data_IF_746641183370
#
_entry.id   IF_746641183370
#
_cell.length_a   1.000
_cell.length_b   1.000
_cell.length_c   1.000
_cell.angle_alpha   90.00
_cell.angle_beta   90.00
_cell.angle_gamma   90.00
#
_symmetry.space_group_name_H-M   'P 1'
#
loop_
_entity.id
_entity.type
_entity.pdbx_description
1 polymer ?
#
# COMPACT_ATOMS: atom_id res chain seq x y z
N UNK A 1 -4.60 4.82 -3.40
CA UNK A 1 -5.44 3.71 -3.92
C UNK A 1 -5.21 2.35 -3.85
N UNK A 2 -6.00 1.45 -2.76
CA UNK A 2 -5.73 0.33 -2.75
C UNK A 2 -7.01 -0.63 -2.58
N UNK A 3 -6.94 -1.06 -3.53
CA UNK A 3 -8.15 -1.52 -3.91
C UNK A 3 -8.98 -3.01 -3.50
N UNK A 4 -7.83 -3.83 -3.06
CA UNK A 4 -7.68 -5.50 -2.69
C UNK A 4 -6.90 -5.83 -1.40
N UNK A 5 -7.63 -6.45 -0.39
CA UNK A 5 -6.70 -6.41 0.57
C UNK A 5 -6.76 -7.37 0.79
N UNK A 6 -5.92 -8.70 0.60
CA UNK A 6 -6.08 -10.25 0.82
C UNK A 6 -5.56 -10.23 2.63
N UNK A 7 -6.47 -10.58 3.18
CA UNK A 7 -5.80 -11.29 4.57
C UNK A 7 -5.76 -12.90 4.64
N UNK A 8 -4.65 -12.85 4.70
CA UNK A 8 -3.59 -14.35 4.88
C UNK A 8 -3.88 -14.60 6.68
N UNK A 9 -4.55 -15.62 6.27
CA UNK A 9 -5.03 -15.99 8.25
C UNK A 9 -3.77 -17.25 8.23
N UNK A 10 -3.23 -17.71 9.19
CA UNK A 10 -2.40 -18.51 9.98
C UNK A 10 -2.88 -18.75 11.06
N UNK A 11 -3.27 -19.99 11.45
CA UNK A 11 -4.09 -20.47 12.73
C UNK A 11 -4.89 -21.05 13.29
N UNK A 12 -5.71 -22.35 12.72
CA UNK A 12 -6.49 -23.48 13.75
C UNK A 12 -7.04 -22.91 14.83
N UNK A 13 -8.36 -21.85 14.29
CA UNK A 13 -9.76 -22.65 15.70
C UNK A 13 -10.71 -22.63 14.90
N UNK A 14 -11.32 -23.56 14.72
CA UNK A 14 -12.27 -24.25 14.01
C UNK A 14 -13.51 -23.34 14.62
N UNK A 15 -14.16 -22.25 14.03
CA UNK A 15 -15.28 -21.41 14.47
C UNK A 15 -14.84 -20.38 15.25
N UNK A 16 -14.97 -19.33 14.84
CA UNK A 16 -15.14 -17.65 15.41
C UNK A 16 -14.58 -16.77 14.50
N UNK A 17 -15.85 -16.42 13.90
CA UNK A 17 -15.99 -15.01 13.14
C UNK A 17 -15.33 -13.49 13.77
N UNK A 18 -15.42 -13.88 15.27
CA UNK A 18 -15.00 -13.34 16.42
C UNK A 18 -13.29 -12.61 16.16
N UNK A 19 -12.72 -13.17 15.45
CA UNK A 19 -10.92 -12.74 15.90
C UNK A 19 -10.86 -12.08 14.42
N UNK A 20 -11.46 -11.94 12.97
CA UNK A 20 -11.47 -10.67 12.17
C UNK A 20 -12.41 -9.34 12.81
N UNK A 21 -13.03 -9.91 13.53
CA UNK A 21 -14.25 -8.44 13.76
C UNK A 21 -13.38 -7.81 14.78
N UNK A 22 -12.09 -8.31 15.68
CA UNK A 22 -11.48 -7.56 16.41
C UNK A 22 -10.04 -7.23 15.90
N UNK A 23 -9.69 -8.29 14.78
CA UNK A 23 -8.63 -6.97 14.48
C UNK A 23 -8.79 -5.94 13.49
N UNK A 24 -9.73 -5.91 13.59
CA UNK A 24 -10.33 -5.15 11.98
C UNK A 24 -10.94 -3.98 12.87
N UNK A 25 -11.79 -4.45 14.34
CA UNK A 25 -12.31 -3.23 15.47
C UNK A 25 -11.40 -2.58 15.85
N UNK A 26 -10.11 -2.77 16.02
CA UNK A 26 -8.76 -1.95 16.41
C UNK A 26 -8.30 -1.21 15.48
N UNK A 27 -9.30 -0.84 14.29
CA UNK A 27 -9.06 0.33 12.94
C UNK A 27 -9.90 1.40 14.01
N UNK A 28 -9.56 1.70 15.27
CA UNK A 28 -10.37 2.83 15.85
C UNK A 28 -10.14 3.98 15.96
N UNK A 29 -8.61 4.05 15.52
CA UNK A 29 -8.01 5.44 14.53
C UNK A 29 -9.34 6.25 13.97
N UNK A 30 -10.09 5.76 13.19
CA UNK A 30 -10.95 6.35 12.41
C UNK A 30 -11.72 7.87 13.06
N UNK A 31 -11.93 7.43 14.46
CA UNK A 31 -12.84 8.48 15.33
C UNK A 31 -11.68 9.59 15.42
N UNK A 32 -10.91 10.24 14.95
CA UNK A 32 -10.69 11.77 15.28
C UNK A 32 -11.41 12.67 15.17
N UNK A 33 -11.44 13.58 15.97
CA UNK A 33 -11.98 14.72 15.09
C UNK A 33 -11.25 15.94 14.09
N UNK A 34 -12.41 16.36 13.36
CA UNK A 34 -11.97 17.29 12.49
C UNK A 34 -10.27 17.44 12.71
N UNK A 35 -10.55 18.96 13.79
CA UNK A 35 -9.11 19.15 14.16
C UNK A 35 -8.01 18.45 14.14
N UNK A 36 -7.82 17.27 14.53
CA UNK A 36 -6.72 16.29 15.09
C UNK A 36 -6.13 15.88 14.01
N UNK A 37 -7.05 15.84 12.65
CA UNK A 37 -6.83 14.79 11.21
C UNK A 37 -6.04 16.25 10.99
N UNK A 38 -6.52 17.64 10.94
CA UNK A 38 -5.72 18.46 10.57
C UNK A 38 -4.30 18.96 10.79
N UNK A 39 -4.33 18.91 11.89
CA UNK A 39 -2.81 19.29 12.89
C UNK A 39 -2.28 17.91 12.79
N UNK A 40 -2.76 16.69 12.45
CA UNK A 40 -1.51 15.65 12.35
C UNK A 40 -0.70 15.91 10.90
N UNK A 41 -1.99 16.21 9.92
CA UNK A 41 -1.67 16.45 7.97
C UNK A 41 -0.28 17.39 8.45
N UNK A 42 -0.70 18.78 8.87
CA UNK A 42 0.42 20.11 8.96
C UNK A 42 1.40 19.18 9.40
N UNK A 43 1.53 18.60 10.22
CA UNK A 43 3.19 17.96 10.91
C UNK A 43 3.28 17.04 9.83
N UNK A 44 2.62 16.73 9.27
CA UNK A 44 3.87 15.30 8.51
C UNK A 44 3.83 16.44 7.26
N UNK A 45 3.48 17.00 6.63
CA UNK A 45 3.74 18.25 5.43
C UNK A 45 5.19 19.20 5.87
N UNK A 46 5.16 19.36 7.17
CA UNK A 46 6.06 20.34 7.64
C UNK A 46 6.98 19.49 8.00
N UNK A 47 6.45 18.12 8.42
CA UNK A 47 8.02 17.33 8.76
C UNK A 47 8.98 16.75 6.62
N UNK A 48 7.78 16.65 6.29
CA UNK A 48 8.23 16.52 4.66
C UNK A 48 8.95 17.20 4.02
N UNK A 49 8.61 19.06 4.22
CA UNK A 49 8.80 19.94 3.86
C UNK A 49 10.21 20.33 4.47
N UNK A 50 10.56 19.97 5.93
CA UNK A 50 11.81 20.50 6.22
C UNK A 50 12.58 19.66 5.92
N UNK A 51 12.52 18.29 5.82
CA UNK A 51 13.32 16.95 5.31
C UNK A 51 14.24 17.35 4.08
N UNK A 52 12.81 17.98 2.81
CA UNK A 52 13.43 18.23 1.79
C UNK A 52 14.11 19.09 1.73
N UNK A 53 13.86 20.10 2.05
CA UNK A 53 14.49 21.82 2.28
C UNK A 53 15.68 21.30 2.56
N UNK A 54 16.00 20.78 3.95
CA UNK A 54 16.84 20.62 4.98
C UNK A 54 17.99 19.62 4.04
N UNK A 55 17.55 18.90 3.39
CA UNK A 55 18.45 17.72 2.20
C UNK A 55 18.89 18.84 1.10
N UNK A 56 18.25 19.23 0.78
CA UNK A 56 18.63 20.75 -0.46
C UNK A 56 20.06 21.65 0.05
N UNK A 57 19.44 22.37 1.07
CA UNK A 57 19.88 23.29 1.84
C UNK A 57 21.87 22.49 2.53
N UNK A 58 21.55 21.02 2.71
CA UNK A 58 22.87 20.73 3.17
C UNK A 58 23.70 20.34 1.49
N UNK A 59 23.24 20.25 0.37
CA UNK A 59 23.74 19.45 -0.49
C UNK A 59 24.63 20.78 -1.13
N UNK A 60 23.85 22.11 -1.03
CA UNK A 60 24.14 23.42 -1.41
C UNK A 60 25.39 23.44 -0.69
N UNK A 61 25.08 23.63 0.86
CA UNK A 61 26.40 23.92 1.39
C UNK A 61 27.32 22.79 1.85
N UNK A 62 27.22 21.90 1.77
CA UNK A 62 28.65 20.73 1.26
C UNK A 62 29.13 21.40 -0.05
N UNK A 63 28.43 21.46 -1.45
CA UNK A 63 29.13 21.88 -2.59
C UNK A 63 29.85 23.16 -2.46
N UNK A 64 29.16 24.49 -1.83
CA UNK A 64 29.83 25.42 -1.34
C UNK A 64 31.15 25.48 -0.37
N UNK A 65 31.19 24.44 0.72
CA UNK A 65 32.12 24.04 1.19
C UNK A 65 33.29 23.36 0.70
N UNK A 66 32.87 22.59 -0.74
CA UNK A 66 34.02 22.27 -1.63
C UNK A 66 34.76 23.28 -1.99
N UNK A 67 33.80 24.00 -2.90
CA UNK A 67 34.51 25.09 -3.46
C UNK A 67 35.28 26.62 -2.84
N UNK A 68 35.44 26.22 -1.40
CA UNK A 68 35.84 27.02 -0.51
C UNK A 68 37.35 26.11 0.29
N UNK A 69 38.29 27.32 0.71
CA UNK A 69 39.46 26.84 1.61
C UNK A 69 39.35 25.87 2.74
N UNK A 70 38.03 25.48 3.05
CA UNK A 70 37.48 25.18 3.65
C UNK A 70 37.20 23.20 3.52
N UNK A 71 37.67 23.10 2.21
CA UNK A 71 37.35 21.43 1.42
C UNK A 71 37.71 20.73 2.53
N UNK A 72 38.67 20.45 3.43
CA UNK A 72 38.78 19.40 3.92
C UNK A 72 38.00 18.91 5.05
N UNK A 73 37.04 19.95 5.54
CA UNK A 73 35.98 19.77 6.52
C UNK A 73 34.65 18.94 5.67
N UNK A 74 34.62 19.12 4.29
CA UNK A 74 33.59 18.42 3.72
C UNK A 74 34.08 16.92 3.10
N UNK A 75 35.80 17.03 2.71
CA UNK A 75 36.23 15.57 2.78
C UNK A 75 36.26 14.64 3.56
N UNK A 76 36.50 15.43 4.94
CA UNK A 76 36.31 14.27 6.26
C UNK A 76 34.88 13.91 6.25
N UNK A 77 34.00 14.90 6.19
CA UNK A 77 32.54 14.61 5.93
C UNK A 77 31.91 13.46 4.96
N UNK A 78 32.60 13.15 3.79
CA UNK A 78 32.28 12.47 2.63
C UNK A 78 33.48 11.06 2.96
N UNK A 79 34.14 11.17 3.92
CA UNK A 79 34.96 10.13 3.98
C UNK A 79 34.16 9.13 5.20
N UNK A 80 33.41 9.89 6.43
CA UNK A 80 32.47 9.74 7.25
C UNK A 80 31.48 8.88 6.87
N UNK A 81 30.59 9.98 5.44
CA UNK A 81 29.23 8.77 5.05
C UNK A 81 29.14 7.60 4.40
N UNK A 82 30.74 7.56 3.83
CA UNK A 82 31.30 6.57 2.98
C UNK A 82 31.54 5.56 3.54
N UNK A 83 31.96 5.53 4.81
CA UNK A 83 32.25 4.64 5.95
C UNK A 83 30.88 4.54 6.31
N UNK A 84 30.03 5.20 6.73
CA UNK A 84 29.14 4.91 8.13
C UNK A 84 27.42 4.47 6.82
N UNK A 85 28.11 4.36 5.44
CA UNK A 85 26.96 3.90 4.82
C UNK A 85 26.84 2.29 5.13
N UNK A 86 27.65 1.79 6.15
CA UNK A 86 27.53 -0.15 5.96
C UNK A 86 26.80 0.05 7.16
N UNK A 87 26.95 0.96 8.42
CA UNK A 87 25.90 0.74 9.35
C UNK A 87 23.96 0.29 9.37
N UNK A 88 23.58 0.60 8.19
CA UNK A 88 22.13 0.78 8.34
C UNK A 88 21.37 -0.96 8.58
N UNK A 89 22.62 -1.76 7.99
CA UNK A 89 22.54 -3.42 7.97
C UNK A 89 22.28 -3.68 9.31
N UNK A 90 23.39 -3.23 10.27
CA UNK A 90 23.19 -3.83 11.74
C UNK A 90 22.14 -3.17 12.89
N UNK A 91 21.53 -2.14 12.61
CA UNK A 91 20.10 -1.41 13.36
C UNK A 91 19.01 -1.94 12.74
N UNK A 92 18.88 -2.75 11.96
CA UNK A 92 17.58 -3.40 11.71
C UNK A 92 17.14 -4.68 12.11
N UNK A 93 18.22 -5.08 12.89
CA UNK A 93 18.18 -6.33 13.72
C UNK A 93 17.55 -6.42 15.44
N UNK A 94 18.17 -4.90 15.69
CA UNK A 94 17.92 -4.44 17.05
C UNK A 94 16.33 -3.80 17.24
N UNK A 95 16.01 -3.23 16.53
CA UNK A 95 14.82 -2.78 16.23
C UNK A 95 13.26 -3.33 16.10
N UNK A 96 13.72 -5.13 15.77
CA UNK A 96 12.73 -5.81 15.11
C UNK A 96 12.22 -6.16 16.52
N UNK A 97 12.60 -6.01 18.00
CA UNK A 97 12.46 -6.62 19.23
C UNK A 97 11.36 -5.92 19.65
N UNK A 98 10.79 -4.37 19.53
CA UNK A 98 10.20 -3.45 20.15
C UNK A 98 8.94 -2.97 19.64
N UNK A 99 8.86 -3.11 18.72
CA UNK A 99 7.15 -2.88 18.01
C UNK A 99 6.17 -4.27 18.05
N UNK A 100 6.46 -4.89 18.91
CA UNK A 100 5.41 -6.33 19.04
C UNK A 100 3.75 -6.05 18.99
N UNK A 101 3.07 -4.94 19.06
CA UNK A 101 1.97 -4.13 19.01
C UNK A 101 1.12 -3.46 18.61
N UNK A 102 0.98 -3.04 17.51
CA UNK A 102 1.29 -2.53 16.21
C UNK A 102 0.87 -2.92 14.76
N UNK A 103 0.39 -3.04 13.94
CA UNK A 103 0.01 -3.35 12.75
C UNK A 103 1.80 -3.52 12.19
N UNK A 104 2.02 -4.42 11.99
CA UNK A 104 3.45 -4.26 11.46
C UNK A 104 3.35 -4.15 9.73
N UNK A 105 3.94 -2.89 9.42
CA UNK A 105 3.83 -2.39 8.28
C UNK A 105 5.27 -3.04 7.90
N UNK A 106 5.23 -3.75 7.10
CA UNK A 106 6.36 -4.72 6.85
C UNK A 106 6.26 -4.71 4.98
N UNK A 107 7.91 -4.83 4.49
CA UNK A 107 7.63 -4.51 2.81
C UNK A 107 6.98 -6.18 2.47
N UNK A 108 6.60 -6.00 1.45
CA UNK A 108 6.08 -7.07 0.37
C UNK A 108 6.88 -7.81 0.04
N UNK A 109 7.70 -8.42 0.72
CA UNK A 109 8.82 -9.25 0.00
C UNK A 109 8.23 -10.95 0.55
N UNK A 110 8.83 -11.29 -0.44
CA UNK A 110 8.75 -13.20 -0.65
C UNK A 110 9.32 -13.53 1.13
N UNK A 111 10.80 -13.32 1.23
CA UNK A 111 10.84 -14.04 2.50
C UNK A 111 10.25 -12.70 3.82
N UNK A 112 9.82 -11.71 3.79
CA UNK A 112 9.23 -10.85 4.98
C UNK A 112 7.80 -11.64 5.37
N UNK A 113 6.96 -12.00 4.19
CA UNK A 113 5.81 -13.07 4.75
C UNK A 113 5.93 -14.28 4.94
N UNK A 114 6.84 -14.56 4.20
CA UNK A 114 7.31 -16.28 4.33
C UNK A 114 7.96 -16.29 6.22
N UNK A 115 8.35 -15.39 6.34
CA UNK A 115 8.97 -15.02 7.87
C UNK A 115 7.54 -14.88 8.91
N UNK A 116 6.79 -14.42 8.40
CA UNK A 116 5.27 -13.45 8.98
C UNK A 116 4.76 -14.73 8.92
N UNK A 117 4.53 -15.50 8.22
CA UNK A 117 3.28 -16.36 8.17
C UNK A 117 4.01 -18.26 8.27
N UNK A 118 5.36 -18.02 8.86
CA UNK A 118 6.10 -19.29 9.16
C UNK A 118 6.52 -18.97 10.78
N UNK A 119 5.98 -18.29 11.67
CA UNK A 119 5.86 -17.84 13.44
C UNK A 119 5.07 -18.59 13.46
N UNK A 120 5.00 -19.80 14.33
CA UNK A 120 4.08 -20.45 14.93
C UNK A 120 3.42 -19.85 16.43
N UNK A 121 2.43 -19.19 16.33
CA UNK A 121 1.69 -18.49 17.38
C UNK A 121 0.44 -18.34 16.55
N UNK A 122 -0.56 -18.31 17.40
CA UNK A 122 -1.80 -18.17 17.06
C UNK A 122 -2.17 -16.61 16.65
N UNK A 123 -2.82 -16.38 15.42
CA UNK A 123 -3.62 -14.83 14.90
C UNK A 123 -2.62 -14.00 14.38
N UNK A 124 -1.84 -14.85 13.11
CA UNK A 124 -1.50 -14.09 12.13
C UNK A 124 -2.05 -13.69 10.79
N UNK A 125 -2.39 -12.22 10.79
CA UNK A 125 -2.84 -11.71 9.51
C UNK A 125 -2.34 -11.26 8.80
N UNK A 126 -1.59 -11.36 7.95
CA UNK A 126 -1.13 -10.63 6.60
C UNK A 126 -1.87 -9.59 5.93
N UNK A 127 -2.23 -8.45 5.62
CA UNK A 127 -2.64 -8.03 4.69
C UNK A 127 -1.93 -7.68 3.47
N UNK A 128 -2.47 -7.98 2.27
CA UNK A 128 -1.89 -7.85 1.08
C UNK A 128 -2.42 -6.92 -0.11
N UNK A 129 -1.83 -5.62 -0.04
CA UNK A 129 -2.42 -5.24 -1.58
C UNK A 129 -1.82 -5.28 -2.65
N UNK A 130 -2.36 -6.62 -3.62
CA UNK A 130 -2.00 -7.02 -4.70
C UNK A 130 -1.80 -6.11 -5.81
N UNK A 131 -2.22 -5.01 -5.79
CA UNK A 131 -2.17 -4.18 -6.94
C UNK A 131 -1.65 -3.29 -7.43
N UNK A 132 -1.07 -3.21 -6.14
CA UNK A 132 0.39 -2.00 -5.51
C UNK A 132 0.34 -0.47 -6.25
N UNK A 133 1.34 -0.36 -6.91
CA UNK A 133 1.73 1.09 -7.84
C UNK A 133 0.33 0.70 -9.06
N UNK A 134 0.44 0.40 -9.88
CA UNK A 134 0.13 -0.15 -11.06
C UNK A 134 -1.11 0.23 -10.96
N UNK A 135 -1.90 -0.46 -9.80
CA UNK A 135 -3.25 -0.23 -9.45
C UNK A 135 -3.62 1.06 -9.16
N UNK A 136 -2.46 2.25 -8.14
CA UNK A 136 -2.29 3.57 -7.80
C UNK A 136 -2.86 3.85 -9.48
N UNK A 137 -2.00 3.58 -10.36
CA UNK A 137 -1.51 4.82 -11.63
C UNK A 137 -3.16 4.75 -12.61
N UNK A 138 -3.65 3.05 -12.71
CA UNK A 138 -4.88 2.82 -13.40
C UNK A 138 -6.45 3.70 -12.47
N UNK A 139 -6.19 4.46 -11.57
CA UNK A 139 -7.38 4.68 -10.96
C UNK A 139 -8.34 5.71 -11.71
N UNK A 140 -9.08 5.62 -12.32
CA UNK A 140 -10.29 6.29 -13.02
C UNK A 140 -11.48 6.65 -12.08
N UNK A 141 -12.02 7.71 -11.29
CA UNK A 141 -13.29 7.69 -11.59
C UNK A 141 -14.29 7.01 -11.99
N UNK A 142 -15.27 6.69 -11.37
CA UNK A 142 -16.11 6.03 -11.98
C UNK A 142 -15.49 4.27 -12.74
N UNK A 143 -14.31 4.20 -12.41
CA UNK A 143 -13.96 2.84 -13.33
C UNK A 143 -13.39 1.78 -11.90
N UNK A 144 -14.10 0.66 -12.00
CA UNK A 144 -13.68 -0.41 -10.53
C UNK A 144 -12.37 -1.39 -11.88
N UNK A 145 -11.44 -0.85 -11.90
CA UNK A 145 -10.46 -2.52 -12.17
C UNK A 145 -9.50 -3.11 -10.88
N UNK A 146 -9.13 -3.92 -10.92
CA UNK A 146 -8.06 -4.60 -10.37
C UNK A 146 -7.60 -5.09 -10.61
N UNK A 147 -6.04 -4.79 -10.36
CA UNK A 147 -4.88 -5.73 -11.27
C UNK A 147 -4.42 -7.05 -10.58
N UNK A 148 -5.11 -7.93 -11.08
CA UNK A 148 -4.99 -9.31 -9.96
C UNK A 148 -4.97 -10.81 -11.38
N UNK A 149 -5.04 -10.50 -12.75
CA UNK A 149 -5.19 -11.56 -14.11
C UNK A 149 -3.83 -12.25 -13.70
N UNK A 150 -2.71 -11.49 -13.58
CA UNK A 150 -1.23 -12.22 -13.61
C UNK A 150 -0.32 -12.34 -12.47
N UNK A 151 -1.02 -12.01 -11.07
CA UNK A 151 -0.73 -11.62 -10.33
C UNK A 151 -1.05 -12.85 -8.85
N UNK A 152 -0.48 -14.08 -9.16
CA UNK A 152 -0.31 -15.11 -8.13
C UNK A 152 0.38 -15.55 -7.33
N UNK A 153 1.33 -14.86 -7.28
CA UNK A 153 2.54 -14.95 -5.95
C UNK A 153 1.89 -15.22 -4.88
N UNK A 154 0.57 -14.17 -4.36
CA UNK A 154 0.15 -14.64 -2.88
C UNK A 154 -0.75 -15.56 -2.68
N UNK A 155 -1.38 -16.58 -3.87
CA UNK A 155 -1.61 -17.30 -3.56
C UNK A 155 -0.91 -18.63 -3.68
N UNK A 156 0.40 -18.50 -4.01
CA UNK A 156 1.43 -19.92 -3.74
C UNK A 156 1.94 -19.97 -2.62
N UNK A 157 2.52 -18.31 -2.13
CA UNK A 157 2.22 -18.68 -0.39
C UNK A 157 1.35 -18.69 0.27
N UNK A 158 0.33 -18.59 0.29
CA UNK A 158 -1.33 -19.12 0.79
C UNK A 158 -0.64 -20.29 0.81
N UNK A 159 -0.87 -21.36 -0.39
CA UNK A 159 -0.54 -22.96 -0.68
C UNK A 159 0.90 -23.37 0.49
N UNK A 160 1.72 -22.78 0.68
CA UNK A 160 2.80 -22.92 0.96
C UNK A 160 2.93 -22.83 2.64
N UNK A 161 1.99 -21.99 3.02
CA UNK A 161 1.82 -22.40 4.42
C UNK A 161 0.43 -22.29 4.96
N UNK A 162 -0.56 -23.01 4.14
CA UNK A 162 -2.01 -23.37 4.75
C UNK A 162 -2.42 -22.06 5.11
N UNK A 163 -2.68 -20.81 4.52
CA UNK A 163 -3.04 -19.65 4.74
C UNK A 163 -4.25 -19.58 4.43
N UNK A 164 -5.13 -19.29 4.86
CA UNK A 164 -7.02 -19.28 4.26
C UNK A 164 -6.62 -17.83 3.27
N UNK A 165 -7.23 -17.46 2.19
CA UNK A 165 -7.36 -16.43 1.40
C UNK A 165 -8.93 -16.24 1.83
N UNK A 166 -8.84 -14.47 1.99
CA UNK A 166 -10.05 -13.79 2.35
C UNK A 166 -10.20 -12.85 1.18
N UNK A 167 -11.30 -12.64 0.44
CA UNK A 167 -11.37 -11.92 -0.90
C UNK A 167 -11.98 -10.33 0.24
N UNK A 168 -11.23 -9.33 -0.37
CA UNK A 168 -11.77 -8.07 -0.03
C UNK A 168 -11.88 -6.89 -0.53
N UNK A 169 -12.94 -5.87 -0.91
CA UNK A 169 -12.84 -4.55 -1.49
C UNK A 169 -13.38 -3.99 -0.81
N UNK A 170 -12.68 -2.40 -1.51
CA UNK A 170 -13.06 -1.26 -0.66
C UNK A 170 -13.82 -0.61 -2.21
N UNK A 171 -15.02 0.03 -1.67
CA UNK A 171 -15.42 0.75 -2.50
C UNK A 171 -15.37 2.42 -2.10
N UNK A 172 -15.67 3.02 -2.98
CA UNK A 172 -15.35 4.33 -2.86
C UNK A 172 -13.98 4.64 -3.01
N UNK A 173 -13.15 4.37 -2.93
CA UNK A 173 -11.66 4.81 -3.16
C UNK A 173 -11.03 5.78 -4.06
N UNK A 174 -12.12 5.41 -5.24
CA UNK A 174 -11.69 5.78 -6.44
C UNK A 174 -12.10 7.85 -6.72
N UNK A 175 -13.33 7.97 -5.36
CA UNK A 175 -13.84 9.43 -5.49
C UNK A 175 -12.91 9.76 -4.40
N UNK A 176 -11.99 9.41 -3.51
CA UNK A 176 -11.25 10.31 -2.35
C UNK A 176 -10.22 11.14 -3.41
N UNK A 177 -9.49 10.80 -4.14
CA UNK A 177 -8.47 11.65 -5.31
C UNK A 177 -9.14 11.62 -6.58
N UNK A 178 -8.99 12.22 -7.15
CA UNK A 178 -9.35 12.43 -8.57
C UNK A 178 -7.68 12.44 -9.28
N UNK A 179 -7.03 11.49 -9.91
CA UNK A 179 -6.67 11.55 -10.41
C UNK A 179 -5.98 12.39 -11.76
N UNK A 180 -5.11 13.19 -12.26
CA UNK A 180 -5.04 13.87 -13.25
C UNK A 180 -4.46 12.86 -14.44
N UNK A 181 -5.19 12.09 -15.22
CA UNK A 181 -4.77 11.38 -16.43
C UNK A 181 -4.15 12.20 -17.64
N UNK A 182 -3.01 12.09 -17.62
CA UNK A 182 -2.11 12.89 -19.07
C UNK A 182 -2.70 12.45 -20.37
N UNK A 183 -2.97 12.39 -21.26
CA UNK A 183 -3.88 12.04 -22.55
C UNK A 183 -2.66 11.28 -23.44
N UNK A 184 -2.61 10.60 -23.77
CA UNK A 184 -1.46 10.02 -25.26
C UNK A 184 -1.15 10.86 -26.26
N UNK A 185 -0.31 11.23 -25.92
CA UNK A 185 -0.12 11.90 -27.06
C UNK A 185 0.54 13.46 -26.19
N UNK A 186 0.29 13.94 -25.11
CA UNK A 186 0.57 15.07 -24.48
C UNK A 186 1.94 15.32 -23.88
N UNK A 187 2.48 16.57 -24.11
CA UNK A 187 3.89 17.42 -23.42
C UNK A 187 3.66 16.64 -21.69
N UNK A 188 2.61 16.80 -21.08
CA UNK A 188 2.54 16.07 -19.98
C UNK A 188 2.89 14.67 -19.35
N UNK A 189 2.56 13.76 -20.72
CA UNK A 189 2.77 12.33 -20.71
C UNK A 189 4.14 12.15 -20.99
N UNK A 190 4.78 12.58 -21.81
CA UNK A 190 6.06 12.62 -22.31
C UNK A 190 6.99 12.68 -20.99
N UNK A 191 6.71 13.75 -20.42
CA UNK A 191 7.64 14.07 -19.55
C UNK A 191 7.46 13.24 -18.36
N UNK A 192 5.84 12.79 -18.06
CA UNK A 192 5.69 11.75 -16.81
C UNK A 192 6.68 10.57 -17.21
N UNK A 193 6.47 9.64 -18.85
CA UNK A 193 7.35 8.90 -19.19
C UNK A 193 8.47 8.68 -18.85
N UNK A 194 9.39 10.05 -19.45
CA UNK A 194 11.25 9.91 -19.42
C UNK A 194 11.11 10.36 -17.77
N UNK A 195 10.68 11.06 -16.98
CA UNK A 195 10.79 10.72 -15.53
C UNK A 195 10.73 9.24 -14.98
N UNK A 196 9.58 8.90 -15.17
CA UNK A 196 9.75 7.60 -15.05
C UNK A 196 10.96 6.26 -15.47
N UNK A 197 11.04 6.48 -16.44
CA UNK A 197 12.18 5.94 -17.16
C UNK A 197 13.56 6.22 -16.23
N UNK A 198 14.22 7.31 -15.78
CA UNK A 198 15.26 7.71 -15.22
C UNK A 198 15.03 7.58 -13.87
N UNK A 199 13.72 7.71 -13.41
CA UNK A 199 13.60 7.41 -11.67
C UNK A 199 13.29 5.90 -11.00
N UNK A 200 12.59 5.01 -12.57
CA UNK A 200 12.35 3.96 -12.07
C UNK A 200 10.16 4.27 -11.40
N UNK A 201 10.49 5.15 -10.83
CA UNK A 201 8.70 5.71 -10.66
C UNK A 201 7.88 6.65 -11.15
N UNK A 202 6.38 6.51 -11.67
CA UNK A 202 5.44 7.41 -12.41
C UNK A 202 4.71 8.25 -11.41
N UNK A 203 5.84 9.60 -10.95
CA UNK A 203 4.38 10.54 -10.26
C UNK A 203 3.46 10.64 -10.26
N UNK A 204 2.18 9.98 -9.38
CA UNK A 204 0.81 9.73 -9.55
C UNK A 204 0.30 11.55 -9.25
N UNK A 205 0.26 12.03 -10.05
CA UNK A 205 -0.73 14.01 -9.73
C UNK A 205 -1.80 13.10 -9.36
N UNK A 206 -2.27 13.29 -8.09
CA UNK A 206 -3.39 13.28 -7.13
C UNK A 206 -4.02 14.68 -6.90
N UNK A 207 -5.29 14.79 -7.19
CA UNK A 207 -6.03 16.76 -6.68
C UNK A 207 -6.85 16.01 -5.60
N UNK A 208 -6.71 16.83 -4.83
CA UNK A 208 -8.42 16.29 -3.54
C UNK A 208 -8.67 17.65 -3.35
N UNK A 209 -8.71 18.05 -1.81
CA UNK A 209 -9.27 19.42 -1.34
C UNK A 209 -8.22 20.31 -1.12
N UNK A 210 -8.38 21.49 -0.80
CA UNK A 210 -7.31 22.70 0.23
C UNK A 210 -7.40 22.26 1.29
N UNK A 211 -6.51 22.68 2.26
CA UNK A 211 -6.06 22.19 3.72
C UNK A 211 -7.36 23.44 4.16
N UNK A 212 -7.57 24.40 3.48
CA UNK A 212 -8.32 25.69 4.12
C UNK A 212 -9.86 26.07 3.73
N UNK A 213 -10.11 25.53 2.37
CA UNK A 213 -11.24 25.18 1.98
C UNK A 213 -11.51 24.12 1.26
N UNK A 214 -12.98 23.39 1.21
CA UNK A 214 -13.41 22.79 0.18
C UNK A 214 -13.17 22.61 -0.97
N UNK A 215 -13.30 23.86 -1.71
CA UNK A 215 -12.95 23.82 -3.18
C UNK A 215 -12.02 24.48 -3.19
N UNK A 216 -11.23 24.47 -2.98
CA UNK A 216 -9.43 24.79 -3.70
C UNK A 216 -9.22 23.82 -3.60
N UNK A 217 -7.83 23.82 -4.67
CA UNK A 217 -7.24 22.47 -5.62
C UNK A 217 -6.35 22.24 -4.54
N UNK A 218 -6.02 20.74 -4.17
CA UNK A 218 -5.09 20.14 -2.84
C UNK A 218 -4.71 19.21 -2.36
N UNK A 219 -3.99 18.93 -1.56
CA UNK A 219 -3.43 17.37 -1.58
C UNK A 219 -4.56 16.51 -0.71
N UNK A 220 -5.73 16.81 0.15
CA UNK A 220 -6.68 16.47 1.04
C UNK A 220 -7.67 15.41 0.31
N UNK A 221 -7.62 13.74 0.94
CA UNK A 221 -8.57 13.53 0.34
C UNK A 221 -10.01 13.98 0.56
N UNK A 222 -10.88 13.75 -0.66
CA UNK A 222 -12.06 14.59 -0.60
C UNK A 222 -13.05 13.56 0.12
N UNK A 223 -13.91 14.07 0.87
CA UNK A 223 -15.01 13.59 2.04
C UNK A 223 -16.24 12.61 1.57
N UNK A 224 -15.56 11.62 1.25
CA UNK A 224 -16.39 10.48 0.05
C UNK A 224 -15.82 9.30 1.30
N UNK A 225 -17.05 8.41 1.37
CA UNK A 225 -17.61 7.51 2.08
C UNK A 225 -16.23 6.32 1.74
N UNK A 226 -15.42 5.50 2.30
CA UNK A 226 -14.94 4.42 1.76
C UNK A 226 -15.36 3.36 2.79
N UNK A 227 -16.23 2.36 2.01
CA UNK A 227 -16.54 1.04 2.87
C UNK A 227 -16.01 -0.32 1.91
N UNK A 228 -15.07 -0.44 2.95
CA UNK A 228 -14.70 -2.19 2.60
C UNK A 228 -15.28 -3.62 3.13
N UNK A 229 -15.75 -4.21 2.13
CA UNK A 229 -16.68 -5.07 2.13
C UNK A 229 -14.96 -6.49 2.45
N UNK A 230 -15.52 -7.32 3.51
CA UNK A 230 -15.01 -8.76 3.43
C UNK A 230 -15.88 -9.76 3.24
N UNK A 231 -15.59 -10.55 2.22
CA UNK A 231 -16.08 -11.99 2.01
C UNK A 231 -15.75 -13.07 2.47
N UNK A 232 -16.01 -14.32 2.03
CA UNK A 232 -15.81 -15.56 3.25
C UNK A 232 -14.38 -15.93 2.73
N UNK A 233 -13.78 -16.97 4.00
CA UNK A 233 -12.76 -16.78 3.80
C UNK A 233 -12.36 -18.67 2.47
N UNK A 234 -11.75 -18.08 2.23
CA UNK A 234 -11.02 -19.85 0.93
C UNK A 234 -10.14 -20.31 1.90
N UNK A 235 -10.11 -21.60 2.28
CA UNK A 235 -9.72 -22.66 2.85
C UNK A 235 -8.64 -23.60 2.06
N UNK A 236 -7.56 -23.38 2.01
CA UNK A 236 -6.67 -24.03 1.33
C UNK A 236 -5.87 -24.76 1.82
N UNK A 237 -5.61 -26.26 1.54
CA UNK A 237 -4.18 -27.00 1.76
C UNK A 237 -3.08 -26.52 2.17
N UNK A 238 -2.34 -26.56 2.98
CA UNK A 238 -0.71 -26.60 2.90
C UNK A 238 -0.69 -27.80 2.14
N UNK A 239 0.60 -27.17 1.14
CA UNK A 239 1.46 -28.16 -0.02
C UNK A 239 2.91 -26.72 -0.16
N UNK A 240 4.01 -27.77 0.07
CA UNK A 240 5.25 -27.28 0.28
C UNK A 240 5.95 -26.80 -0.98
N UNK A 241 5.57 -27.25 -1.99
CA UNK A 241 5.93 -27.20 -3.67
C UNK A 241 4.70 -27.10 -4.46
N UNK A 242 3.59 -26.09 -4.40
CA UNK A 242 2.21 -25.97 -5.19
C UNK A 242 2.81 -25.85 -7.09
N UNK A 243 1.54 -26.78 -7.34
CA UNK A 243 2.20 -26.77 -9.21
C UNK A 243 1.62 -25.20 -9.63
N UNK A 244 1.51 -25.12 -10.68
CA UNK A 244 1.28 -24.25 -11.43
C UNK A 244 -0.23 -24.47 -11.60
N UNK A 245 -0.95 -25.35 -11.96
CA UNK A 245 -2.44 -25.68 -11.84
C UNK A 245 -3.50 -25.73 -10.87
N UNK A 246 -2.08 -26.18 -9.51
CA UNK A 246 -3.00 -25.90 -8.82
C UNK A 246 -3.22 -24.10 -8.07
N UNK A 247 -1.87 -23.21 -8.11
CA UNK A 247 -1.92 -22.09 -8.27
C UNK A 247 -3.01 -21.40 -8.96
N UNK A 248 -3.02 -21.47 -10.01
CA UNK A 248 -4.73 -21.09 -10.96
C UNK A 248 -5.58 -21.80 -10.40
N UNK A 249 -5.90 -23.11 -10.20
CA UNK A 249 -7.35 -23.14 -9.45
C UNK A 249 -7.45 -22.62 -8.36
N UNK A 250 -7.01 -22.44 -6.95
CA UNK A 250 -7.00 -21.43 -5.96
C UNK A 250 -7.00 -19.61 -6.32
N UNK A 251 -6.19 -19.41 -7.51
CA UNK A 251 -6.68 -18.00 -8.26
C UNK A 251 -7.93 -17.71 -8.98
N UNK A 252 -8.25 -18.42 -9.85
CA UNK A 252 -9.35 -18.77 -10.22
C UNK A 252 -10.96 -18.31 -9.17
N UNK A 253 -10.46 -19.30 -8.13
CA UNK A 253 -11.65 -19.54 -7.03
C UNK A 253 -11.66 -18.16 -6.08
N UNK A 254 -10.07 -17.46 -6.01
CA UNK A 254 -10.02 -16.42 -4.82
C UNK A 254 -10.58 -15.03 -6.36
N UNK A 255 -10.61 -15.42 -7.28
CA UNK A 255 -11.25 -14.15 -8.41
C UNK A 255 -12.68 -14.67 -8.65
N UNK A 256 -13.38 -14.96 -9.04
CA UNK A 256 -14.64 -16.04 -8.74
C UNK A 256 -14.99 -15.27 -6.93
N UNK A 257 -14.81 -15.43 -6.23
CA UNK A 257 -15.21 -15.23 -4.94
C UNK A 257 -15.66 -13.40 -5.10
N UNK A 258 -14.72 -12.85 -5.23
CA UNK A 258 -13.93 -11.15 -5.17
C UNK A 258 -15.24 -10.64 -6.38
N UNK A 259 -15.32 -11.11 -7.59
CA UNK A 259 -16.33 -10.80 -8.75
C UNK A 259 -17.81 -11.03 -7.46
N UNK A 260 -18.26 -12.21 -7.06
CA UNK A 260 -19.11 -12.44 -6.47
C UNK A 260 -19.38 -11.25 -5.08
N UNK A 261 -18.36 -10.85 -4.50
CA UNK A 261 -18.73 -10.11 -3.65
C UNK A 261 -18.67 -8.55 -3.86
N UNK A 262 -17.86 -8.33 -4.89
CA UNK A 262 -18.48 -6.98 -5.66
C UNK A 262 -20.20 -7.08 -5.88
N UNK A 263 -20.28 -7.76 -6.85
CA UNK A 263 -21.72 -7.93 -7.30
C UNK A 263 -22.95 -7.95 -6.39
N UNK A 264 -22.43 -8.34 -4.83
CA UNK A 264 -23.36 -8.71 -4.13
C UNK A 264 -23.55 -6.80 -3.47
N UNK A 265 -22.35 -6.41 -3.33
CA UNK A 265 -22.57 -4.94 -2.59
C UNK A 265 -22.71 -3.96 -3.94
N UNK A 266 -22.90 -4.09 -4.93
CA UNK A 266 -22.38 -3.05 -5.43
C UNK A 266 -23.45 -1.57 -5.85
N UNK A 267 -24.86 -2.42 -5.95
CA UNK A 267 -26.32 -1.76 -6.14
C UNK A 267 -26.30 -1.09 -4.73
N UNK A 268 -25.67 -1.73 -3.39
CA UNK A 268 -25.81 -0.94 -2.01
C UNK A 268 -25.05 0.23 -1.88
N UNK A 269 -24.04 0.08 -2.46
CA UNK A 269 -22.82 1.65 -2.65
C UNK A 269 -23.30 2.72 -3.74
N UNK A 270 -24.46 2.06 -4.46
CA UNK A 270 -24.47 3.10 -5.89
C UNK A 270 -23.79 3.43 -6.90
N UNK A 271 -23.86 1.95 -6.94
CA UNK A 271 -22.98 1.54 -8.71
C UNK A 271 -24.62 0.91 -9.24
N UNK A 272 -24.39 1.29 -10.70
CA UNK A 272 -25.33 0.61 -11.35
C UNK A 272 -25.23 -0.97 -11.51
N UNK A 273 -26.32 -1.75 -12.18
CA UNK A 273 -26.62 -3.40 -11.73
C UNK A 273 -25.48 -3.69 -12.94
N UNK A 274 -25.41 -2.70 -14.29
CA UNK A 274 -24.39 -2.85 -15.34
C UNK A 274 -22.88 -2.76 -14.95
N UNK A 275 -22.78 -2.09 -14.08
CA UNK A 275 -20.82 -2.29 -13.61
C UNK A 275 -20.79 -3.40 -13.27
N UNK A 276 -19.28 -3.87 -13.94
CA UNK A 276 -18.66 -4.98 -13.75
C UNK A 276 -17.06 -4.39 -13.62
N UNK A 277 -16.80 -5.71 -12.38
CA UNK A 277 -15.38 -5.44 -11.95
C UNK A 277 -14.32 -5.64 -13.09
N UNK A 278 -13.03 -5.10 -13.56
CA UNK A 278 -12.74 -5.39 -14.80
C UNK A 278 -11.35 -6.36 -13.75
N UNK A 279 -10.84 -7.37 -14.15
CA UNK A 279 -9.44 -8.07 -13.77
C UNK A 279 -8.33 -7.70 -14.62
N UNK A 280 -7.71 -7.07 -14.71
CA UNK A 280 -6.21 -6.92 -15.48
C UNK A 280 -5.02 -7.36 -15.16
#
# INVERSE_FOLDING_TARGET
MMKTIIAAYSGVLRGTGSSILSALQDLSWLSKSKVEKQLQIISVLQWILTFLVLGVACTVILMYILCTDCWVIAAVYLAWLVFDWNTPKKVKDHARYKTDLLPKVCPVNRDSIDYILSKNGSGNAIVIVVGGAAESLNCTPGKNSVTLKNRKGFVKLALRHGADLVPVYSFGENEVYKQVIFEEGSWGRWVQKKFQKHIGFAPCIFHGRGLFSSNTWGLLPYSKPITTVVGEPITIPKIDHPSQREVDFYHRMYVSSLIKLFDKYKTKFGLPETEVLDIN
#
